data_IF_564324285022
#
_entry.id   IF_564324285022
#
_cell.length_a   1.000
_cell.length_b   1.000
_cell.length_c   1.000
_cell.angle_alpha   90.00
_cell.angle_beta   90.00
_cell.angle_gamma   90.00
#
_symmetry.space_group_name_H-M   'P 1'
#
loop_
_entity.id
_entity.type
_entity.pdbx_description
1 polymer ?
#
# COMPACT_ATOMS: atom_id res chain seq x y z
N UNK A 1 7.28 2.02 45.44
CA UNK A 1 7.62 0.84 44.03
C UNK A 1 7.27 1.54 43.05
N UNK A 2 8.31 2.31 42.17
CA UNK A 2 7.74 2.82 40.62
C UNK A 2 8.09 2.14 39.44
N UNK A 3 6.72 1.77 39.28
CA UNK A 3 6.38 0.84 38.20
C UNK A 3 7.26 1.44 36.88
N UNK A 4 8.20 0.80 36.04
CA UNK A 4 8.89 1.20 35.07
C UNK A 4 7.87 0.92 33.98
N UNK A 5 7.16 2.03 33.48
CA UNK A 5 6.36 1.32 31.83
C UNK A 5 7.53 1.49 30.72
N UNK A 6 7.38 0.33 30.79
CA UNK A 6 8.15 -0.13 29.53
C UNK A 6 7.67 -0.17 28.30
N UNK A 7 8.27 1.22 27.58
CA UNK A 7 7.72 1.14 26.18
C UNK A 7 8.49 0.31 25.26
N UNK A 8 7.62 -0.75 25.51
CA UNK A 8 7.91 -1.60 23.98
C UNK A 8 7.58 -1.05 22.64
N UNK A 9 8.37 -0.69 21.89
CA UNK A 9 8.59 0.83 20.72
C UNK A 9 7.96 -0.88 19.51
N UNK A 10 7.32 -1.05 19.12
CA UNK A 10 6.75 -2.31 18.01
C UNK A 10 7.45 -2.00 16.65
N UNK A 11 8.69 -1.14 16.97
CA UNK A 11 8.98 -0.36 15.00
C UNK A 11 9.37 -1.45 14.30
N UNK A 12 9.30 -2.84 14.82
CA UNK A 12 10.48 -4.05 13.83
C UNK A 12 9.20 -4.94 13.90
N UNK A 13 7.76 -4.54 13.66
CA UNK A 13 7.03 -5.62 13.34
C UNK A 13 7.13 -5.66 11.96
N UNK A 14 8.04 -6.92 11.58
CA UNK A 14 7.84 -6.77 9.97
C UNK A 14 6.46 -7.66 9.51
N UNK A 15 6.48 -6.59 8.33
CA UNK A 15 4.80 -6.63 7.81
C UNK A 15 5.03 -7.66 6.99
N UNK A 16 4.01 -8.94 6.70
CA UNK A 16 4.00 -9.95 6.14
C UNK A 16 3.88 -9.64 4.66
N UNK A 17 4.65 -10.26 4.06
CA UNK A 17 4.59 -10.13 1.94
C UNK A 17 3.25 -9.73 1.62
N UNK A 18 2.60 -8.85 0.92
CA UNK A 18 1.74 -9.00 0.65
C UNK A 18 1.53 -7.64 -0.67
N UNK A 19 0.55 -7.98 -0.83
CA UNK A 19 0.02 -7.74 -2.54
C UNK A 19 -0.89 -6.16 -2.74
N UNK A 20 -0.38 -4.73 -3.42
CA UNK A 20 -0.93 -3.97 -3.76
C UNK A 20 -2.13 -4.25 -4.67
N UNK A 21 -3.73 -3.59 -3.94
CA UNK A 21 -4.71 -3.88 -4.64
C UNK A 21 -4.75 -2.39 -6.36
N UNK A 22 -3.62 -2.13 -6.03
CA UNK A 22 -3.16 -0.98 -7.49
C UNK A 22 -2.47 -1.62 -8.42
N UNK A 23 -1.36 -2.14 -8.13
CA UNK A 23 -0.69 -2.59 -8.85
C UNK A 23 -0.22 -3.80 -8.90
N UNK A 24 -0.85 -4.65 -8.50
CA UNK A 24 -0.23 -5.73 -8.44
C UNK A 24 1.05 -6.41 -7.88
N UNK A 25 1.85 -6.39 -7.55
CA UNK A 25 3.18 -6.02 -6.77
C UNK A 25 3.32 -6.46 -5.46
N UNK A 26 3.48 -7.58 -4.89
CA UNK A 26 4.41 -8.13 -3.70
C UNK A 26 4.75 -7.57 -3.03
N UNK A 27 5.32 -7.04 -1.92
CA UNK A 27 5.67 -6.15 -1.08
C UNK A 27 5.79 -5.92 0.40
N UNK A 28 6.75 -5.85 1.10
CA UNK A 28 6.38 -5.56 2.50
C UNK A 28 6.07 -4.46 3.25
N UNK A 29 6.60 -3.30 2.05
CA UNK A 29 5.80 -1.79 2.06
C UNK A 29 4.65 -1.72 1.91
N UNK A 30 3.56 -1.59 2.07
CA UNK A 30 2.49 -1.08 2.25
C UNK A 30 1.35 -0.44 3.35
N UNK A 31 0.71 -0.10 3.06
CA UNK A 31 -0.45 0.67 3.83
C UNK A 31 -1.98 -0.01 3.92
N UNK A 32 -2.29 -0.04 4.99
CA UNK A 32 -3.73 -1.09 4.91
C UNK A 32 -4.52 0.13 5.26
N UNK A 33 -5.55 0.18 4.34
CA UNK A 33 -7.08 1.20 4.40
C UNK A 33 -8.19 0.41 4.74
N UNK A 34 -9.16 1.21 5.21
CA UNK A 34 -10.82 0.09 5.40
C UNK A 34 -11.21 1.09 4.80
N UNK A 35 -11.93 0.62 3.81
CA UNK A 35 -13.16 1.08 2.41
C UNK A 35 -14.25 1.55 3.68
N UNK A 36 -14.91 2.50 2.68
CA UNK A 36 -16.42 2.43 3.84
C UNK A 36 -17.37 1.09 4.03
N UNK A 37 -17.04 0.38 2.96
CA UNK A 37 -17.88 -0.86 3.03
C UNK A 37 -16.95 -1.93 3.88
N UNK A 38 -16.24 -1.32 4.92
CA UNK A 38 -15.28 -2.19 6.10
C UNK A 38 -14.42 -2.95 5.31
N UNK A 39 -13.73 -2.95 3.88
CA UNK A 39 -13.17 -4.10 3.29
C UNK A 39 -11.04 -3.57 3.38
N UNK A 40 -10.45 -4.17 3.98
CA UNK A 40 -9.52 -4.22 3.66
C UNK A 40 -8.88 -3.76 2.11
N UNK A 41 -7.96 -2.61 1.97
CA UNK A 41 -6.95 -2.36 1.14
C UNK A 41 -5.74 -2.33 1.29
N UNK A 42 -4.85 -2.61 0.85
CA UNK A 42 -3.51 -2.58 0.74
C UNK A 42 -2.63 -1.90 -0.04
N UNK A 43 -2.25 -1.12 -0.08
CA UNK A 43 -1.76 -0.14 -1.14
C UNK A 43 -0.42 -0.22 -0.82
N UNK A 44 0.34 -0.24 -1.78
CA UNK A 44 2.16 -0.04 -1.72
C UNK A 44 2.22 1.51 -1.33
N UNK A 45 4.15 1.30 -0.41
CA UNK A 45 4.26 3.04 -0.61
C UNK A 45 4.58 3.66 -1.83
N UNK A 46 5.04 2.95 -3.09
CA UNK A 46 5.16 3.20 -4.25
C UNK A 46 3.86 4.13 -5.12
N UNK A 47 2.60 3.70 -5.09
CA UNK A 47 1.56 4.05 -5.14
C UNK A 47 0.98 5.06 -4.35
N UNK A 48 1.16 5.32 -3.19
CA UNK A 48 0.89 6.15 -2.45
C UNK A 48 2.18 7.49 -2.41
N UNK A 49 3.19 7.10 -2.92
CA UNK A 49 3.94 8.28 -3.30
C UNK A 49 3.92 9.12 -4.68
N UNK A 50 2.92 8.17 -5.61
CA UNK A 50 2.67 8.72 -6.85
C UNK A 50 1.36 9.58 -6.60
N UNK A 51 0.43 9.13 -5.79
CA UNK A 51 -0.69 9.95 -5.11
C UNK A 51 -0.52 11.09 -4.91
N UNK A 52 0.58 11.07 -3.76
CA UNK A 52 1.08 12.27 -3.29
C UNK A 52 1.64 13.53 -3.91
N UNK A 53 2.47 12.91 -5.02
CA UNK A 53 3.43 13.76 -5.97
C UNK A 53 2.46 14.49 -7.15
N UNK A 54 0.77 13.52 -6.74
CA UNK A 54 0.35 14.12 -7.90
C UNK A 54 0.85 13.41 -9.68
N UNK A 55 1.46 12.50 -9.59
CA UNK A 55 2.19 11.41 -10.71
C UNK A 55 0.89 11.08 -11.45
N UNK A 56 -0.09 10.32 -11.20
CA UNK A 56 -1.34 9.94 -11.50
C UNK A 56 -2.58 11.23 -12.69
N UNK A 57 -1.04 12.10 -12.72
CA UNK A 57 -2.11 13.34 -13.56
C UNK A 57 -2.09 13.15 -15.28
N UNK A 58 -1.91 11.91 -15.30
CA UNK A 58 -2.74 11.23 -16.58
C UNK A 58 -3.65 10.43 -16.05
N UNK A 59 -4.85 11.41 -16.35
CA UNK A 59 -6.12 10.92 -16.01
C UNK A 59 -6.56 9.91 -16.92
N UNK A 60 -5.81 8.80 -17.65
CA UNK A 60 -6.05 7.97 -18.15
C UNK A 60 -4.66 6.51 -18.05
N UNK A 61 -4.07 6.74 -17.06
CA UNK A 61 -2.64 5.80 -16.79
C UNK A 61 -3.49 4.51 -16.29
N UNK A 62 -4.08 3.60 -16.90
CA UNK A 62 -4.43 2.14 -16.49
C UNK A 62 -3.15 1.34 -16.85
N UNK A 63 -2.62 0.39 -15.59
CA UNK A 63 -1.59 -0.90 -16.29
C UNK A 63 -2.53 -1.92 -17.02
N UNK A 64 -2.70 -2.16 -17.78
CA UNK A 64 -3.52 -3.57 -18.81
C UNK A 64 -3.13 -4.41 -17.59
N UNK A 65 -4.33 -4.72 -17.21
CA UNK A 65 -4.54 -6.54 -16.96
C UNK A 65 -3.53 -7.53 -17.29
N UNK A 66 -3.55 -8.75 -16.38
CA UNK A 66 -2.84 -9.63 -16.58
C UNK A 66 -2.68 -10.44 -18.01
N UNK A 67 -3.54 -9.99 -18.94
CA UNK A 67 -3.48 -10.72 -20.29
C UNK A 67 -2.66 -9.85 -21.96
N UNK A 68 -2.38 -8.78 -21.27
CA UNK A 68 -1.05 -8.22 -21.81
C UNK A 68 -1.06 -7.28 -23.13
N UNK A 69 -2.31 -6.59 -23.33
CA UNK A 69 -2.76 -5.58 -24.33
C UNK A 69 -3.23 -4.16 -23.54
N UNK A 70 -2.06 -3.15 -23.91
CA UNK A 70 -2.31 -2.18 -23.31
C UNK A 70 -2.20 -1.29 -24.77
N UNK A 71 -3.41 -0.78 -25.21
CA UNK A 71 -3.82 -0.21 -26.03
C UNK A 71 -3.36 1.33 -26.22
N UNK A 72 -2.33 2.16 -26.87
CA UNK A 72 -2.32 3.55 -27.60
C UNK A 72 -3.13 4.11 -26.94
#
# INVERSE_FOLDING_TARGET
MIKMIQAFDPKTIEKPMARCDECDRETTHYNLFISAANEPRRICWECLAREEKGFFAKRDFRRGSRLGSIPR
#
